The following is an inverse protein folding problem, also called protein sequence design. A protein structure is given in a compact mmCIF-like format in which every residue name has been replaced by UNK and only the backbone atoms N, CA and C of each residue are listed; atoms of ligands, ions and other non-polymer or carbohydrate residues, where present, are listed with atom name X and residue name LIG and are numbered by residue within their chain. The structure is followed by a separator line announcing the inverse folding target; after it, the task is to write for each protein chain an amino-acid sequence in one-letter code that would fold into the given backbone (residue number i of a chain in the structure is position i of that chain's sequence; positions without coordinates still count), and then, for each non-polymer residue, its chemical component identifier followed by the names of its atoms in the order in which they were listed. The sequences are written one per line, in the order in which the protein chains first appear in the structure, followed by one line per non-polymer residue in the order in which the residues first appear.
data_IF_559463980595
#
_entry.id   IF_559463980595
#
_cell.length_a   1.000
_cell.length_b   1.000
_cell.length_c   1.000
_cell.angle_alpha   90.00
_cell.angle_beta   90.00
_cell.angle_gamma   90.00
#
_symmetry.space_group_name_H-M   'P 1'
#
loop_
_entity.id
_entity.type
_entity.pdbx_description
1 polymer ?
#
# COMPACT_ATOMS: atom_id res chain seq x y z
N UNK A 1 2.63 -28.28 -12.60
CA UNK A 1 1.44 -29.21 -10.93
C UNK A 1 1.30 -28.69 -10.14
N UNK A 2 0.02 -28.75 -9.81
CA UNK A 2 -0.48 -28.34 -8.45
C UNK A 2 -0.34 -29.93 -7.82
N UNK A 3 0.45 -29.41 -6.23
CA UNK A 3 -0.02 -30.47 -5.42
C UNK A 3 -1.01 -30.53 -4.59
N UNK A 4 -2.09 -31.90 -4.22
CA UNK A 4 -3.34 -31.70 -3.40
C UNK A 4 -2.73 -32.23 -2.25
N UNK A 5 -3.07 -32.01 -1.11
CA UNK A 5 -2.25 -31.95 0.31
C UNK A 5 -3.94 -32.06 0.85
N UNK A 6 -3.69 -33.44 1.81
CA UNK A 6 -4.88 -33.75 2.82
C UNK A 6 -4.20 -33.62 4.18
N UNK A 7 -5.40 -32.22 5.18
CA UNK A 7 -4.95 -31.85 6.46
C UNK A 7 -6.44 -32.46 6.96
N UNK A 8 -6.14 -32.32 8.23
CA UNK A 8 -7.42 -32.65 8.91
C UNK A 8 -7.92 -30.96 9.66
N UNK A 9 -6.74 -30.08 9.38
CA UNK A 9 -6.91 -28.89 9.57
C UNK A 9 -6.65 -27.95 8.55
N UNK A 10 -6.99 -27.09 7.90
CA UNK A 10 -6.24 -25.95 6.95
C UNK A 10 -6.67 -24.64 7.96
N UNK A 11 -5.64 -23.62 8.34
CA UNK A 11 -5.83 -22.31 8.21
C UNK A 11 -5.40 -21.51 6.78
N UNK A 12 -6.05 -20.65 6.42
CA UNK A 12 -6.00 -19.71 5.47
C UNK A 12 -5.09 -18.52 5.96
N UNK A 13 -4.58 -18.18 5.19
CA UNK A 13 -3.48 -17.05 5.43
C UNK A 13 -3.63 -15.68 4.38
N UNK A 14 -4.34 -16.18 3.15
CA UNK A 14 -4.78 -15.10 2.03
C UNK A 14 -5.82 -14.33 2.55
N UNK A 15 -6.34 -13.47 1.64
CA UNK A 15 -7.37 -12.21 1.93
C UNK A 15 -8.68 -12.77 2.29
N UNK A 16 -9.06 -12.51 3.08
CA UNK A 16 -10.29 -13.16 3.78
C UNK A 16 -12.16 -13.78 2.43
N UNK A 17 -12.04 -12.30 1.78
CA UNK A 17 -12.92 -12.41 0.75
C UNK A 17 -12.54 -13.55 -0.42
N UNK A 18 -11.72 -13.28 -0.85
CA UNK A 18 -11.16 -14.57 -1.66
C UNK A 18 -11.43 -15.93 -0.82
N UNK A 19 -10.56 -16.10 0.01
CA UNK A 19 -10.65 -17.37 0.84
C UNK A 19 -12.36 -17.97 0.49
N UNK A 20 -13.58 -16.91 1.07
CA UNK A 20 -14.64 -17.21 1.56
C UNK A 20 -14.86 -17.41 0.12
N UNK A 21 -14.80 -16.47 -1.14
CA UNK A 21 -15.40 -16.32 -2.24
C UNK A 21 -15.20 -17.45 -3.28
N UNK A 22 -13.84 -17.64 -3.08
CA UNK A 22 -13.09 -18.34 -4.46
C UNK A 22 -12.72 -19.62 -3.91
N UNK A 23 -12.26 -20.27 -2.44
CA UNK A 23 -11.49 -20.88 -2.48
C UNK A 23 -12.34 -22.04 -1.51
N UNK A 24 -13.41 -21.80 -0.84
CA UNK A 24 -14.73 -22.16 -0.37
C UNK A 24 -15.81 -22.68 -1.24
N UNK A 25 -15.81 -23.74 -1.26
CA UNK A 25 -17.82 -24.73 -1.47
C UNK A 25 -18.85 -23.43 -0.98
N UNK A 26 -19.57 -23.25 -2.37
CA UNK A 26 -20.96 -22.08 -1.96
C UNK A 26 -21.54 -22.71 -0.55
N UNK A 27 -22.21 -23.81 -0.43
CA UNK A 27 -22.39 -24.52 0.97
C UNK A 27 -21.35 -23.69 2.12
N UNK A 28 -20.58 -23.44 2.25
CA UNK A 28 -19.23 -23.31 3.22
C UNK A 28 -18.90 -22.37 3.22
N UNK A 29 -19.46 -21.20 2.72
CA UNK A 29 -19.52 -19.86 2.83
C UNK A 29 -20.53 -19.23 4.06
N UNK A 30 -19.67 -18.33 5.20
CA UNK A 30 -20.54 -17.56 6.45
C UNK A 30 -21.24 -16.43 5.29
N UNK A 31 -20.77 -15.61 4.71
CA UNK A 31 -21.03 -14.16 3.79
C UNK A 31 -21.23 -14.59 2.57
N UNK A 32 -21.98 -13.77 2.00
CA UNK A 32 -22.57 -13.35 0.69
C UNK A 32 -21.81 -12.30 -0.06
N UNK A 33 -21.84 -12.02 -1.60
CA UNK A 33 -21.12 -11.01 -1.98
C UNK A 33 -21.53 -9.56 -1.49
N UNK A 34 -22.95 -9.54 -1.10
CA UNK A 34 -23.72 -8.30 -0.75
C UNK A 34 -23.35 -7.77 0.44
N UNK A 35 -22.48 -9.23 1.58
CA UNK A 35 -22.28 -8.74 2.91
C UNK A 35 -20.66 -7.66 2.53
N UNK A 36 -19.72 -8.47 1.10
CA UNK A 36 -18.28 -7.90 1.03
C UNK A 36 -18.57 -6.89 0.83
N UNK A 37 -19.52 -6.33 -0.15
CA UNK A 37 -19.85 -5.04 -0.82
C UNK A 37 -20.11 -3.59 0.00
N UNK A 38 -20.49 -4.00 1.37
CA UNK A 38 -20.82 -3.38 2.22
C UNK A 38 -20.05 -3.23 3.06
N UNK A 39 -18.81 -3.82 3.38
CA UNK A 39 -17.73 -3.79 4.34
C UNK A 39 -16.92 -2.45 4.13
N UNK A 40 -16.37 -1.81 4.81
CA UNK A 40 -15.30 -0.89 4.68
C UNK A 40 -14.01 -1.53 4.89
N UNK A 41 -12.86 -1.52 3.76
CA UNK A 41 -11.86 -2.02 3.55
C UNK A 41 -10.56 -0.99 4.28
N UNK A 42 -10.02 -2.00 4.95
CA UNK A 42 -8.64 -0.83 4.62
C UNK A 42 -7.86 -0.13 3.52
N UNK A 43 -7.28 1.03 3.98
CA UNK A 43 -6.56 1.45 2.62
C UNK A 43 -6.05 0.54 1.58
N UNK A 44 -5.78 1.02 0.68
CA UNK A 44 -4.50 0.65 -0.53
C UNK A 44 -3.50 1.32 0.04
N UNK A 45 -2.59 1.30 -0.97
CA UNK A 45 -1.11 2.22 -0.78
C UNK A 45 -0.96 2.07 -2.22
N UNK A 46 0.00 3.74 -2.88
CA UNK A 46 0.80 3.29 -3.95
C UNK A 46 2.19 3.43 -3.27
N UNK A 47 3.01 2.74 -3.42
CA UNK A 47 4.21 2.02 -2.98
C UNK A 47 4.92 2.32 -4.16
N UNK A 48 6.28 3.25 -3.84
CA UNK A 48 7.41 3.15 -5.10
C UNK A 48 9.04 2.76 -4.06
N UNK A 49 9.56 1.85 -4.75
CA UNK A 49 11.17 1.50 -4.58
C UNK A 49 11.93 1.91 -5.20
N UNK A 50 12.97 2.78 -4.46
CA UNK A 50 13.73 3.66 -5.64
C UNK A 50 15.46 3.23 -4.88
N UNK A 51 16.40 3.33 -5.82
CA UNK A 51 17.82 2.91 -5.78
C UNK A 51 18.01 4.36 -6.22
N UNK A 52 18.60 4.92 -5.22
CA UNK A 52 19.53 6.44 -5.48
C UNK A 52 20.98 6.42 -5.45
N UNK A 53 21.53 6.82 -6.49
CA UNK A 53 22.98 6.86 -6.45
C UNK A 53 23.87 7.57 -5.96
N UNK A 54 23.33 8.01 -4.78
CA UNK A 54 24.23 9.13 -3.40
C UNK A 54 23.89 8.77 -2.49
N UNK A 55 24.38 9.12 -1.15
CA UNK A 55 23.52 9.52 0.45
C UNK A 55 22.78 10.46 -0.05
N UNK A 56 21.96 10.27 1.44
CA UNK A 56 20.22 11.32 1.47
C UNK A 56 21.15 11.76 2.90
N UNK A 57 21.71 12.78 3.87
CA UNK A 57 22.25 12.84 4.71
C UNK A 57 21.03 13.50 5.68
N UNK A 58 20.25 14.20 4.61
CA UNK A 58 18.75 15.08 5.39
C UNK A 58 17.86 14.01 5.35
N UNK A 59 17.75 13.25 5.42
CA UNK A 59 16.61 11.86 5.28
C UNK A 59 17.01 10.94 6.73
N UNK A 60 16.06 10.25 7.61
CA UNK A 60 16.38 9.42 8.51
C UNK A 60 15.84 8.33 7.86
N UNK A 61 15.87 6.56 8.73
CA UNK A 61 15.23 5.91 8.37
C UNK A 61 14.11 6.05 8.59
N UNK A 62 13.16 6.73 9.10
CA UNK A 62 11.99 7.02 9.21
C UNK A 62 11.20 8.16 8.87
N UNK A 63 11.01 8.82 7.69
CA UNK A 63 9.97 10.19 7.56
C UNK A 63 8.51 10.47 7.17
N UNK A 64 7.93 11.07 7.74
CA UNK A 64 6.92 11.40 7.89
C UNK A 64 6.17 12.96 7.43
N UNK A 65 5.63 12.76 6.16
CA UNK A 65 5.11 13.74 5.41
C UNK A 65 3.87 14.38 5.34
N UNK A 66 3.70 15.12 6.42
CA UNK A 66 2.03 15.84 6.69
C UNK A 66 2.00 17.28 7.49
N UNK A 67 2.54 17.19 5.79
CA UNK A 67 2.58 18.78 5.93
C UNK A 67 1.54 19.21 4.52
N UNK A 68 0.40 18.69 4.74
CA UNK A 68 -1.15 18.77 3.74
C UNK A 68 -2.13 18.45 4.95
N UNK A 69 -3.60 18.48 5.06
CA UNK A 69 -4.76 18.47 5.35
C UNK A 69 -4.85 17.16 5.92
N UNK A 70 -4.76 16.55 6.85
CA UNK A 70 -5.00 14.86 7.22
C UNK A 70 -6.38 14.67 7.57
N UNK A 71 -7.23 15.08 7.61
CA UNK A 71 -8.43 15.39 7.92
C UNK A 71 -9.11 14.76 6.16
N UNK A 72 -8.42 15.89 5.54
CA UNK A 72 -9.13 15.93 3.71
C UNK A 72 -8.53 14.64 2.91
N UNK A 73 -7.24 14.11 3.27
CA UNK A 73 -6.77 12.69 3.20
C UNK A 73 -7.37 12.20 3.51
N UNK A 74 -7.58 11.81 5.12
CA UNK A 74 -8.69 10.78 5.69
C UNK A 74 -9.98 10.56 5.13
N UNK A 75 -10.47 11.92 4.69
CA UNK A 75 -12.49 11.59 3.69
C UNK A 75 -11.92 10.98 2.47
N UNK A 76 -10.84 11.66 2.08
CA UNK A 76 -10.48 11.11 0.44
C UNK A 76 -10.50 9.55 0.33
N UNK A 77 -10.12 8.86 1.39
CA UNK A 77 -9.40 7.48 1.48
C UNK A 77 -11.08 6.42 2.42
N UNK A 78 -11.46 7.49 3.40
CA UNK A 78 -12.82 6.48 3.69
C UNK A 78 -13.74 6.78 3.35
N UNK A 79 -14.59 8.10 3.18
CA UNK A 79 -16.08 8.82 3.11
C UNK A 79 -16.19 8.87 1.84
N UNK A 80 -15.39 9.26 0.76
CA UNK A 80 -15.22 10.00 -0.52
C UNK A 80 -13.84 9.33 -1.46
N UNK A 81 -13.94 7.87 -1.67
CA UNK A 81 -13.11 7.54 -2.02
C UNK A 81 -12.52 7.86 -3.33
N UNK A 82 -11.46 8.57 -3.26
CA UNK A 82 -10.88 9.35 -4.70
C UNK A 82 -9.14 9.31 -4.79
N UNK A 83 -8.56 9.67 -5.37
CA UNK A 83 -7.10 10.09 -5.28
C UNK A 83 -6.38 10.93 -4.94
N UNK A 84 -5.89 10.83 -3.64
CA UNK A 84 -5.82 12.12 -3.12
C UNK A 84 -5.21 13.68 -3.11
N UNK A 85 -6.57 14.70 -3.29
CA UNK A 85 -5.98 15.89 -3.40
C UNK A 85 -4.39 16.84 -3.52
N UNK A 86 -4.39 16.18 -2.31
CA UNK A 86 -2.42 16.47 -1.67
C UNK A 86 -2.58 15.52 -0.60
N UNK A 87 -1.47 14.74 -0.88
CA UNK A 87 -1.45 13.45 -0.32
C UNK A 87 0.01 13.58 0.57
N UNK A 88 -0.73 12.72 1.76
CA UNK A 88 0.01 12.77 3.01
C UNK A 88 0.91 11.26 2.77
N UNK A 89 2.34 11.48 3.15
CA UNK A 89 3.18 10.49 2.83
C UNK A 89 4.40 9.58 3.76
N UNK A 90 4.62 8.65 3.14
CA UNK A 90 5.74 8.08 4.63
C UNK A 90 7.35 7.91 3.39
N UNK A 91 8.10 8.36 3.72
CA UNK A 91 9.67 7.97 3.12
C UNK A 91 10.40 6.62 3.82
N UNK A 92 11.15 5.75 3.69
CA UNK A 92 11.98 5.29 4.44
C UNK A 92 12.97 4.88 4.01
N UNK A 93 14.08 5.22 4.08
CA UNK A 93 15.23 5.00 3.73
C UNK A 93 16.21 3.54 4.84
N UNK A 94 16.05 2.61 4.57
CA UNK A 94 16.54 1.43 5.76
C UNK A 94 18.28 1.17 5.38
N UNK A 95 18.69 1.86 3.76
CA UNK A 95 20.21 2.12 3.92
C UNK A 95 20.70 3.06 4.99
N UNK A 96 20.33 3.98 5.85
CA UNK A 96 20.61 4.46 6.82
C UNK A 96 21.32 3.96 8.19
N UNK A 97 19.77 2.29 8.63
CA UNK A 97 20.88 1.69 9.77
C UNK A 97 21.24 -0.08 9.35
N UNK A 98 20.59 -0.37 7.78
CA UNK A 98 21.51 -1.13 7.34
C UNK A 98 22.38 -1.22 6.30
N UNK A 99 23.68 -1.20 6.20
CA UNK A 99 24.81 -1.07 4.91
C UNK A 99 24.47 -2.21 3.80
N UNK A 100 24.20 -3.37 4.22
CA UNK A 100 23.85 -4.52 3.31
C UNK A 100 22.75 -4.42 2.76
N UNK A 101 21.99 -3.48 2.67
CA UNK A 101 20.40 -3.25 1.78
C UNK A 101 20.76 -2.35 0.39
N UNK A 102 21.26 -2.02 0.46
CA UNK A 102 22.28 -0.76 -0.82
C UNK A 102 23.87 -0.95 -1.03
N UNK A 103 24.54 -0.66 -1.92
CA UNK A 103 25.61 -0.73 -2.35
C UNK A 103 26.01 0.45 -1.54
N UNK A 104 27.41 0.17 -1.76
CA UNK A 104 28.54 1.50 -0.87
C UNK A 104 28.31 2.55 -1.54
N UNK A 105 27.73 3.81 -0.63
CA UNK A 105 27.84 5.21 -1.20
C UNK A 105 26.34 5.35 -1.88
N UNK A 106 25.62 4.62 -2.18
CA UNK A 106 23.89 4.55 -2.64
C UNK A 106 23.07 4.55 -1.27
N UNK A 107 22.01 4.77 -2.06
CA UNK A 107 21.26 4.38 -0.84
C UNK A 107 19.32 3.70 -1.58
N UNK A 108 18.56 3.20 -0.67
CA UNK A 108 17.39 2.61 -0.97
C UNK A 108 16.52 3.54 -0.38
N UNK A 109 15.17 4.17 -1.49
CA UNK A 109 14.15 4.78 -0.45
C UNK A 109 13.24 4.51 -0.97
N UNK A 110 11.76 3.90 -0.54
CA UNK A 110 11.21 3.20 -0.03
C UNK A 110 9.43 4.53 0.09
N UNK A 111 8.85 5.26 -0.69
CA UNK A 111 7.95 5.89 -0.55
C UNK A 111 6.57 5.46 -0.25
N UNK A 112 5.38 5.42 0.38
CA UNK A 112 4.47 4.89 0.57
C UNK A 112 3.04 6.28 0.89
N UNK A 113 2.43 6.14 -0.27
CA UNK A 113 1.32 7.18 -0.05
C UNK A 113 -0.12 6.41 0.09
N UNK A 114 -0.99 6.34 1.50
CA UNK A 114 -2.24 5.81 1.55
C UNK A 114 -3.05 5.98 0.21
N UNK A 115 -4.29 5.15 -0.22
CA UNK A 115 -4.87 5.07 -1.08
C UNK A 115 -6.64 4.50 -0.44
N UNK A 116 -7.40 4.97 -1.31
CA UNK A 116 -8.79 3.75 -1.17
C UNK A 116 -8.30 2.78 -2.14
N UNK A 117 -9.01 1.87 -1.31
CA UNK A 117 -9.21 0.61 -1.84
C UNK A 117 -10.04 0.38 -3.21
N UNK A 118 -9.90 -0.14 -4.44
CA UNK A 118 -10.71 -0.11 -5.30
C UNK A 118 -10.86 1.14 -6.41
N UNK A 119 -9.95 1.59 -6.39
CA UNK A 119 -9.26 3.17 -7.03
C UNK A 119 -9.23 3.05 -8.44
N UNK A 120 -9.26 3.07 -9.96
CA UNK A 120 -8.70 2.93 -10.83
C UNK A 120 -7.36 3.43 -10.45
N UNK A 121 -6.28 2.21 -10.93
CA UNK A 121 -5.20 2.68 -11.24
C UNK A 121 -4.79 2.46 -12.50
N UNK A 122 -3.95 3.31 -12.79
CA UNK A 122 -3.34 3.53 -14.07
C UNK A 122 -1.70 3.88 -14.40
N UNK A 123 -0.18 3.85 -14.90
CA UNK A 123 0.46 4.29 -15.26
C UNK A 123 0.48 5.73 -14.71
N UNK A 124 -0.40 6.21 -15.86
CA UNK A 124 -0.15 7.68 -15.91
C UNK A 124 -0.73 8.49 -14.22
N UNK A 125 -1.57 7.64 -13.64
CA UNK A 125 -1.75 8.37 -12.26
C UNK A 125 -0.57 7.78 -11.39
N UNK A 126 0.53 6.82 -11.09
CA UNK A 126 1.50 6.48 -10.63
C UNK A 126 2.69 7.21 -11.12
N UNK A 127 2.47 7.77 -11.75
CA UNK A 127 3.82 8.71 -12.81
C UNK A 127 3.46 10.08 -11.78
N UNK A 128 2.31 10.38 -11.82
CA UNK A 128 1.72 11.96 -11.64
C UNK A 128 2.03 11.90 -10.03
N UNK A 129 2.27 10.75 -9.38
CA UNK A 129 1.68 11.11 -7.69
C UNK A 129 3.35 10.79 -7.15
N UNK A 130 4.55 10.04 -8.24
CA UNK A 130 5.14 9.97 -8.10
C UNK A 130 5.83 11.35 -8.11
N UNK A 131 5.84 12.12 -9.48
CA UNK A 131 6.41 13.31 -9.28
C UNK A 131 6.17 14.48 -8.36
N UNK A 132 4.60 14.63 -7.78
CA UNK A 132 4.58 15.20 -6.34
C UNK A 132 5.19 14.82 -5.61
N UNK A 133 5.06 13.93 -5.14
CA UNK A 133 5.77 13.18 -3.78
C UNK A 133 7.55 13.59 -3.89
N UNK A 134 8.18 13.15 -4.85
CA UNK A 134 9.46 13.61 -5.20
C UNK A 134 10.12 14.90 -4.98
N UNK A 135 8.94 15.90 -5.92
CA UNK A 135 8.78 17.21 -5.74
C UNK A 135 8.94 18.01 -4.08
N UNK A 136 8.25 17.44 -4.02
CA UNK A 136 7.82 17.36 -2.27
C UNK A 136 8.65 17.45 -1.22
N UNK A 137 9.23 16.27 -1.33
CA UNK A 137 10.17 15.51 -0.55
C UNK A 137 11.68 16.46 -1.07
N UNK A 138 12.58 16.67 -1.93
CA UNK A 138 13.24 17.22 -2.56
C UNK A 138 13.09 19.29 -1.66
N UNK A 139 11.77 19.24 -1.64
CA UNK A 139 11.86 20.64 -1.62
C UNK A 139 11.94 20.49 -0.03
N UNK A 140 11.69 19.65 0.80
CA UNK A 140 11.45 19.81 2.50
C UNK A 140 12.76 18.88 2.25
N UNK A 141 13.05 18.59 2.40
CA UNK A 141 14.64 17.80 2.69
C UNK A 141 15.93 18.68 2.01
N UNK A 142 15.71 19.11 1.16
CA UNK A 142 17.10 20.33 0.18
C UNK A 142 17.58 18.91 -0.38
N UNK A 143 16.84 17.44 -0.63
CA UNK A 143 17.48 16.62 -1.21
C UNK A 143 17.28 16.70 -2.71
N UNK A 144 18.69 16.68 -3.70
CA UNK A 144 18.14 16.59 -5.01
C UNK A 144 18.22 15.09 -5.77
N UNK A 145 17.10 14.57 -5.80
CA UNK A 145 17.13 13.45 -5.93
C UNK A 145 16.45 13.20 -7.83
N UNK A 146 16.25 13.84 -8.50
CA UNK A 146 16.07 14.22 -10.11
C UNK A 146 17.56 13.74 -10.85
N UNK A 147 17.60 13.11 -11.71
CA UNK A 147 18.97 12.36 -12.04
C UNK A 147 19.95 11.36 -11.07
N UNK A 148 19.34 11.41 -9.97
CA UNK A 148 19.99 9.94 -9.24
C UNK A 148 19.15 9.00 -9.12
N UNK A 149 18.32 8.85 -9.48
CA UNK A 149 17.26 7.88 -9.57
C UNK A 149 18.02 6.85 -10.64
N UNK A 150 18.57 5.37 -10.30
CA UNK A 150 18.36 4.11 -10.95
C UNK A 150 17.79 3.15 -11.16
N UNK A 151 17.26 3.12 -10.34
CA UNK A 151 16.12 1.88 -10.18
C UNK A 151 14.68 2.59 -9.85
N UNK A 152 13.82 1.87 -9.98
CA UNK A 152 12.14 2.88 -9.54
C UNK A 152 11.13 1.33 -10.24
N UNK A 153 10.71 1.26 -9.21
CA UNK A 153 9.87 0.23 -9.43
C UNK A 153 8.03 0.87 -8.74
N UNK A 154 6.81 0.72 -9.18
CA UNK A 154 5.92 1.06 -8.33
C UNK A 154 4.90 -0.34 -8.27
N UNK A 155 4.28 -0.03 -7.32
CA UNK A 155 3.36 -1.14 -6.67
C UNK A 155 2.16 -0.23 -6.05
N UNK A 156 0.55 -0.50 -6.52
CA UNK A 156 -0.38 -0.21 -6.34
C UNK A 156 -1.59 -0.90 -5.93
N UNK A 157 -2.84 -0.70 -6.41
CA UNK A 157 -3.66 -1.24 -6.43
C UNK A 157 -4.21 -2.64 -7.26
N UNK A 158 -3.97 -2.42 -8.62
CA UNK A 158 -3.73 -3.57 -9.34
C UNK A 158 -2.57 -4.76 -9.41
N UNK A 159 -1.71 -4.29 -8.66
CA UNK A 159 -0.93 -5.15 -8.07
C UNK A 159 -1.07 -5.75 -6.61
N UNK A 160 -2.03 -5.27 -5.84
CA UNK A 160 -2.42 -6.08 -4.43
C UNK A 160 -3.59 -7.26 -4.91
N UNK A 161 -4.44 -6.76 -5.86
CA UNK A 161 -5.56 -7.22 -6.42
C UNK A 161 -4.31 -9.00 -7.34
N UNK A 162 -3.83 -8.85 -7.94
CA UNK A 162 -3.24 -9.54 -8.64
C UNK A 162 -2.22 -10.56 -8.08
N UNK A 163 -1.25 -9.65 -7.14
CA UNK A 163 -0.55 -10.70 -6.32
C UNK A 163 -1.06 -11.58 -5.54
N UNK A 164 -1.70 -10.73 -4.33
CA UNK A 164 -2.52 -11.21 -3.02
C UNK A 164 -3.92 -11.68 -3.14
N UNK A 165 -4.41 -11.41 -4.04
CA UNK A 165 -5.95 -11.51 -4.39
C UNK A 165 -6.84 -10.61 -3.44
N UNK A 166 -6.52 -9.73 -3.29
CA UNK A 166 -6.78 -8.78 -2.00
C UNK A 166 -8.07 -8.07 -2.93
N UNK A 167 -9.24 -8.07 -2.23
CA UNK A 167 -10.29 -7.24 -2.52
C UNK A 167 -10.47 -6.14 -2.36
N UNK A 168 -10.23 -5.75 -3.46
CA UNK A 168 -10.64 -4.01 -3.69
C UNK A 168 -9.11 -3.84 -3.67
N UNK A 169 -8.28 -4.42 -3.78
CA UNK A 169 -6.83 -4.22 -3.87
C UNK A 169 -6.42 -3.19 -2.60
N UNK A 170 -6.99 -3.77 -1.48
CA UNK A 170 -6.85 -3.64 -0.24
C UNK A 170 -5.63 -3.99 0.44
N UNK A 171 -4.95 -3.59 1.38
CA UNK A 171 -3.38 -3.92 1.98
C UNK A 171 -3.39 -4.62 3.03
N UNK A 172 -4.35 -4.51 4.35
CA UNK A 172 -4.72 -4.93 5.15
C UNK A 172 -6.12 -5.52 5.64
N UNK A 173 -6.86 -5.50 4.35
CA UNK A 173 -8.24 -6.82 4.74
C UNK A 173 -9.24 -5.85 5.67
N UNK A 174 -10.09 -5.98 6.43
CA UNK A 174 -11.30 -4.81 6.90
C UNK A 174 -10.63 -4.23 8.00
N UNK A 175 -11.10 -2.79 7.44
CA UNK A 175 -10.77 -2.04 8.42
C UNK A 175 -11.42 -1.93 9.95
N UNK A 176 -11.14 -1.37 10.69
CA UNK A 176 -11.10 -1.65 11.98
C UNK A 176 -12.05 -0.51 12.41
N UNK A 177 -12.84 -0.42 11.56
CA UNK A 177 -13.85 0.20 12.49
C UNK A 177 -15.08 -0.23 13.69
N UNK A 178 -15.45 0.59 14.73
CA UNK A 178 -16.50 0.29 15.96
C UNK A 178 -17.38 -0.98 15.55
N UNK A 179 -17.83 -0.88 14.27
CA UNK A 179 -18.70 -2.14 13.41
C UNK A 179 -17.86 -3.32 13.18
N UNK A 180 -16.79 -3.17 12.90
CA UNK A 180 -16.04 -3.90 11.93
C UNK A 180 -14.81 -4.68 12.66
N UNK A 181 -14.85 -4.72 14.45
CA UNK A 181 -13.69 -4.82 15.56
C UNK A 181 -14.07 -5.94 16.37
N UNK A 182 -13.45 -6.66 16.89
CA UNK A 182 -13.54 -7.46 18.35
C UNK A 182 -14.39 -8.78 17.90
N UNK A 183 -15.68 -9.01 18.39
CA UNK A 183 -16.63 -9.97 17.95
C UNK A 183 -17.53 -9.67 17.13
N UNK A 184 -17.39 -8.74 16.18
CA UNK A 184 -18.23 -7.86 15.36
C UNK A 184 -17.22 -8.09 14.23
N UNK A 185 -15.90 -8.60 13.95
CA UNK A 185 -15.07 -8.80 12.81
C UNK A 185 -15.42 -10.64 12.22
N UNK A 186 -15.72 -10.93 11.26
CA UNK A 186 -15.98 -11.90 10.40
C UNK A 186 -14.78 -13.07 10.83
#
# INVERSE_FOLDING_TARGET
SYAAYEADITIAGSDYHHTEQLLLDKENREYDSSYWDRRTMSPSSLLFYIGINKPLPNLLHHNLFFDADFEQHAQEIYAEPKWPTSPLFYACVPSKTDSAVAPLGMENLFLLMPLAPGLKDTTILREKYFSLMLERLERKTGEILTGHIVVKRSYCVNDFEKDYNSFKGNAYGLANTLRQTAILKP
#
